data_IF_075870296113
#
_entry.id   IF_075870296113
#
_cell.length_a   1.000
_cell.length_b   1.000
_cell.length_c   1.000
_cell.angle_alpha   90.00
_cell.angle_beta   90.00
_cell.angle_gamma   90.00
#
_symmetry.space_group_name_H-M   'P 1'
#
loop_
_entity.id
_entity.type
_entity.pdbx_description
1 polymer ?
#
# COMPACT_ATOMS: atom_id res chain seq x y z
N UNK A 1 -38.48 6.06 -1.81
CA UNK A 1 -37.96 6.47 -0.62
C UNK A 1 -36.46 7.34 -0.92
N UNK A 2 -35.98 8.50 -0.85
CA UNK A 2 -35.22 9.45 -1.25
C UNK A 2 -34.20 8.67 -0.58
N UNK A 3 -32.76 8.05 -0.86
CA UNK A 3 -31.79 7.67 -0.15
C UNK A 3 -30.39 8.12 0.33
N UNK A 4 -30.45 9.56 -0.86
CA UNK A 4 -29.82 10.71 -0.51
C UNK A 4 -29.99 11.91 -0.43
N UNK A 5 -31.42 12.03 -0.25
CA UNK A 5 -32.55 13.10 -0.21
C UNK A 5 -33.79 13.22 1.36
N UNK A 6 -33.80 13.87 1.69
CA UNK A 6 -35.49 13.82 2.52
C UNK A 6 -34.85 13.11 4.22
N UNK A 7 -36.17 13.38 4.78
CA UNK A 7 -35.54 13.16 6.24
C UNK A 7 -34.89 11.99 6.71
N UNK A 8 -33.76 11.64 7.48
CA UNK A 8 -32.92 10.41 7.32
C UNK A 8 -32.14 10.10 6.17
N UNK A 9 -32.38 11.13 4.90
CA UNK A 9 -31.40 10.30 3.87
C UNK A 9 -29.79 10.61 4.07
N UNK A 10 -29.38 10.66 3.25
CA UNK A 10 -27.80 10.30 3.54
C UNK A 10 -26.88 11.75 3.31
N UNK A 11 -27.73 13.16 2.86
CA UNK A 11 -27.29 14.55 3.11
C UNK A 11 -27.55 14.59 4.74
N UNK A 12 -29.05 14.34 4.82
CA UNK A 12 -29.00 15.28 6.59
C UNK A 12 -27.98 14.39 7.67
N UNK A 13 -28.00 12.71 7.43
CA UNK A 13 -27.09 11.88 8.26
C UNK A 13 -26.00 11.82 8.00
N UNK A 14 -25.07 12.23 6.88
CA UNK A 14 -23.31 11.74 6.84
C UNK A 14 -22.45 13.07 6.43
N UNK A 15 -23.63 12.94 5.55
CA UNK A 15 -22.33 14.15 4.20
C UNK A 15 -22.30 15.60 4.46
N UNK A 16 -23.25 16.06 5.24
CA UNK A 16 -24.06 17.72 5.16
C UNK A 16 -24.84 18.17 3.24
N UNK A 17 -25.01 18.71 3.12
CA UNK A 17 -26.20 19.08 1.90
C UNK A 17 -24.95 19.72 0.66
N UNK A 18 -25.23 18.92 -0.41
CA UNK A 18 -24.94 19.11 -1.84
C UNK A 18 -25.52 19.20 -2.93
N UNK A 19 -25.52 19.33 -4.07
CA UNK A 19 -25.82 19.68 -5.26
C UNK A 19 -25.33 18.66 -6.28
N UNK A 20 -25.95 17.97 -6.92
CA UNK A 20 -25.18 17.33 -8.29
C UNK A 20 -26.05 17.38 -9.70
N UNK A 21 -25.06 18.39 -10.71
CA UNK A 21 -25.76 18.56 -12.13
C UNK A 21 -25.70 17.49 -12.86
N UNK A 22 -26.60 16.33 -13.06
CA UNK A 22 -26.01 15.42 -13.97
C UNK A 22 -25.82 15.01 -15.34
N UNK A 23 -26.33 16.85 -15.37
CA UNK A 23 -25.77 17.01 -17.32
C UNK A 23 -24.88 17.47 -17.53
N UNK A 24 -24.11 18.46 -16.16
CA UNK A 24 -22.70 18.59 -15.90
C UNK A 24 -21.15 17.93 -15.91
N UNK A 25 -21.86 16.51 -15.12
CA UNK A 25 -20.90 15.74 -14.68
C UNK A 25 -20.29 15.00 -15.39
N UNK A 26 -18.61 15.20 -14.94
CA UNK A 26 -17.77 14.13 -16.25
C UNK A 26 -17.90 12.35 -15.50
N UNK A 27 -19.05 11.65 -16.46
CA UNK A 27 -19.15 10.06 -16.30
C UNK A 27 -17.96 9.49 -16.84
N UNK A 28 -16.94 9.85 -17.01
CA UNK A 28 -15.54 9.37 -17.74
C UNK A 28 -14.76 8.53 -16.47
N UNK A 29 -15.39 8.71 -15.62
CA UNK A 29 -13.88 8.42 -14.03
C UNK A 29 -13.53 6.98 -14.20
N UNK A 30 -14.09 6.23 -15.29
CA UNK A 30 -13.79 4.58 -15.77
C UNK A 30 -12.25 4.51 -15.90
N UNK A 31 -12.42 6.05 -16.85
CA UNK A 31 -11.13 5.63 -17.80
C UNK A 31 -9.46 6.31 -17.21
N UNK A 32 -9.95 7.02 -15.64
CA UNK A 32 -9.40 7.59 -14.85
C UNK A 32 -9.10 6.30 -13.35
N UNK A 33 -9.20 5.12 -13.60
CA UNK A 33 -8.93 3.93 -13.03
C UNK A 33 -7.48 3.72 -12.83
N UNK A 34 -7.02 3.02 -11.84
CA UNK A 34 -5.20 2.64 -11.78
C UNK A 34 -5.97 1.08 -11.49
N UNK A 35 -4.32 0.25 -11.89
CA UNK A 35 -4.09 -0.96 -12.31
C UNK A 35 -3.43 -1.33 -11.32
N UNK A 36 -3.08 -2.17 -10.40
CA UNK A 36 -2.17 -2.72 -9.26
C UNK A 36 -1.50 -3.43 -10.13
N UNK A 37 0.12 -3.57 -10.25
CA UNK A 37 0.87 -4.63 -10.57
C UNK A 37 1.32 -5.32 -9.63
N UNK A 38 1.55 -4.95 -8.27
CA UNK A 38 1.78 -5.58 -7.16
C UNK A 38 0.75 -5.66 -5.98
N UNK A 39 0.50 -6.87 -5.29
CA UNK A 39 -0.80 -7.10 -4.57
C UNK A 39 -0.16 -6.56 -2.99
N UNK A 40 -0.57 -5.14 -2.87
CA UNK A 40 -0.19 -4.08 -1.87
C UNK A 40 -1.30 -2.82 -1.85
N UNK A 41 -0.98 -2.37 -0.68
CA UNK A 41 -1.55 -1.22 -0.78
C UNK A 41 -1.30 0.30 -1.88
N UNK A 42 -2.61 1.25 -2.36
CA UNK A 42 -1.84 1.50 -3.83
C UNK A 42 -0.78 2.76 -3.80
N UNK A 43 -0.24 3.41 -2.71
CA UNK A 43 0.60 4.00 -2.41
C UNK A 43 1.66 3.23 -2.51
N UNK A 44 1.67 2.02 -2.64
CA UNK A 44 3.39 1.35 -2.81
C UNK A 44 3.73 1.35 -4.01
N UNK A 45 2.93 1.06 -5.30
CA UNK A 45 3.27 0.56 -6.57
C UNK A 45 4.53 1.15 -6.69
N UNK A 46 4.31 2.72 -6.70
CA UNK A 46 5.86 3.06 -7.49
C UNK A 46 7.10 2.91 -6.96
N UNK A 47 7.15 2.93 -4.95
CA UNK A 47 8.13 2.30 -4.43
C UNK A 47 8.56 0.78 -4.97
N UNK A 48 7.56 0.42 -5.04
CA UNK A 48 7.98 -1.52 -5.36
C UNK A 48 8.51 -1.84 -6.81
N UNK A 49 8.13 -1.09 -7.63
CA UNK A 49 8.82 -1.06 -8.94
C UNK A 49 10.04 -0.18 -9.01
N UNK A 50 10.46 0.90 -8.27
CA UNK A 50 11.55 0.98 -8.37
C UNK A 50 12.92 0.25 -7.43
N UNK A 51 12.04 -0.18 -6.40
CA UNK A 51 12.92 -1.39 -5.25
C UNK A 51 13.26 -2.57 -6.31
N UNK A 52 12.08 -3.05 -7.58
CA UNK A 52 12.60 -4.31 -8.06
C UNK A 52 13.68 -3.70 -9.42
N UNK A 53 13.41 -2.41 -9.57
CA UNK A 53 14.32 -1.95 -10.77
C UNK A 53 15.84 -2.19 -10.29
N UNK A 54 15.96 -1.24 -9.24
CA UNK A 54 17.59 -1.53 -8.29
C UNK A 54 17.66 -2.74 -8.16
N UNK A 55 16.53 -3.57 -7.65
CA UNK A 55 17.24 -5.31 -7.68
C UNK A 55 17.77 -5.50 -8.88
N UNK A 56 17.11 -5.75 -9.25
CA UNK A 56 16.62 -6.43 -10.87
C UNK A 56 18.60 -5.31 -11.82
N UNK A 57 18.92 -3.94 -11.27
CA UNK A 57 20.30 -3.53 -12.12
C UNK A 57 21.26 -3.96 -11.40
N UNK A 58 21.47 -4.16 -9.94
CA UNK A 58 22.30 -4.61 -9.13
C UNK A 58 22.56 -5.70 -8.82
N UNK A 59 23.62 -6.51 -8.61
CA UNK A 59 24.00 -7.86 -7.99
C UNK A 59 24.17 -7.88 -6.46
N UNK A 60 23.57 -8.26 -5.77
CA UNK A 60 24.41 -7.69 -4.04
C UNK A 60 23.20 -9.34 -3.58
N UNK A 61 23.45 -9.86 -2.62
CA UNK A 61 23.17 -10.43 -1.49
C UNK A 61 21.97 -9.96 -0.82
N UNK A 62 21.01 -10.41 -0.72
CA UNK A 62 20.09 -9.44 0.91
C UNK A 62 21.06 -9.06 1.72
N UNK A 63 21.38 -10.36 1.97
CA UNK A 63 22.28 -10.29 3.59
C UNK A 63 23.12 -9.20 3.34
N UNK A 64 23.56 -8.39 2.14
CA UNK A 64 24.61 -7.39 2.56
C UNK A 64 24.36 -6.10 3.04
N UNK A 65 22.46 -5.94 2.83
CA UNK A 65 22.05 -5.14 3.12
C UNK A 65 22.42 -4.43 4.77
N UNK A 66 22.96 -3.46 4.89
CA UNK A 66 22.92 -3.22 6.19
C UNK A 66 21.64 -1.96 6.32
N UNK A 67 21.17 -1.33 5.41
CA UNK A 67 19.95 -0.32 5.58
C UNK A 67 19.54 0.36 4.41
N UNK A 68 18.27 0.18 4.62
CA UNK A 68 17.73 0.86 3.60
C UNK A 68 16.96 2.02 3.84
N UNK A 69 17.50 3.43 3.04
CA UNK A 69 16.31 4.62 3.28
C UNK A 69 15.45 5.40 2.11
N UNK A 70 13.87 4.93 2.55
CA UNK A 70 12.98 5.48 1.99
C UNK A 70 12.57 6.83 1.80
N UNK A 71 12.68 7.32 0.94
CA UNK A 71 11.89 8.38 1.07
C UNK A 71 10.27 8.55 0.06
N UNK A 72 9.70 9.23 0.73
CA UNK A 72 8.67 8.99 0.11
C UNK A 72 7.50 10.30 0.43
N UNK A 73 5.97 10.33 -0.37
CA UNK A 73 5.21 11.49 -0.01
C UNK A 73 4.59 11.17 1.47
N UNK A 74 4.05 12.17 1.98
CA UNK A 74 3.32 12.58 2.72
C UNK A 74 1.93 10.88 3.27
N UNK A 75 1.44 10.98 2.06
CA UNK A 75 -0.09 9.76 2.44
C UNK A 75 0.66 8.98 2.73
N UNK A 76 1.68 8.04 1.57
CA UNK A 76 2.15 6.94 1.61
C UNK A 76 2.94 6.38 3.38
N UNK A 77 3.83 7.45 3.87
CA UNK A 77 4.45 7.75 4.99
C UNK A 77 3.10 7.63 5.89
N UNK A 78 2.04 8.07 5.83
CA UNK A 78 1.45 7.97 7.25
C UNK A 78 0.38 7.31 7.02
N UNK A 79 -0.26 6.29 5.97
CA UNK A 79 -0.54 5.22 5.62
C UNK A 79 0.15 3.29 6.15
N UNK A 80 1.09 3.75 5.21
CA UNK A 80 1.48 2.71 5.40
C UNK A 80 3.22 2.78 5.52
N UNK A 81 3.97 3.46 5.89
CA UNK A 81 5.51 4.06 6.19
C UNK A 81 5.81 4.28 7.53
N UNK A 82 4.59 4.13 8.68
CA UNK A 82 4.92 4.39 10.10
C UNK A 82 4.61 5.42 10.32
N UNK A 83 4.22 6.57 9.54
CA UNK A 83 3.57 7.66 10.48
C UNK A 83 2.36 7.60 11.36
N UNK A 84 1.32 8.37 11.02
CA UNK A 84 0.27 8.36 12.09
C UNK A 84 -0.73 7.22 12.20
N UNK A 85 -1.03 5.99 11.45
CA UNK A 85 -1.42 4.72 11.37
C UNK A 85 -0.36 4.06 12.25
N UNK A 86 0.99 4.04 13.17
CA UNK A 86 1.35 3.76 13.97
C UNK A 86 2.65 3.06 13.15
N UNK A 87 3.70 1.98 13.87
CA UNK A 87 4.41 1.01 13.26
C UNK A 87 4.18 0.46 12.35
N UNK A 88 5.24 0.02 11.33
CA UNK A 88 4.78 -0.98 10.31
C UNK A 88 5.81 -2.32 10.54
N UNK A 89 6.25 -2.26 11.61
CA UNK A 89 7.66 -3.35 11.87
C UNK A 89 7.25 -4.13 12.72
N UNK A 90 6.18 -4.59 13.08
CA UNK A 90 5.60 -5.92 13.63
C UNK A 90 4.90 -6.52 12.72
N UNK A 91 4.84 -7.37 12.16
CA UNK A 91 4.20 -7.99 10.78
C UNK A 91 4.23 -9.38 11.06
N UNK A 92 2.61 -10.05 11.42
CA UNK A 92 2.30 -11.23 11.64
C UNK A 92 1.50 -11.93 10.81
N UNK A 93 0.36 -10.94 10.50
CA UNK A 93 -0.57 -10.96 9.68
C UNK A 93 -1.02 -10.68 7.92
N UNK A 94 -1.64 -11.01 7.39
CA UNK A 94 -1.86 -10.48 6.18
C UNK A 94 -2.30 -9.28 5.68
N UNK A 95 -3.20 -8.53 6.73
CA UNK A 95 -3.74 -7.42 6.67
C UNK A 95 -2.90 -6.26 6.89
N UNK A 96 -1.61 -6.63 8.47
CA UNK A 96 -0.50 -6.16 8.58
C UNK A 96 0.46 -5.52 7.70
N UNK A 97 0.49 -6.73 6.64
CA UNK A 97 2.22 -6.82 5.59
C UNK A 97 1.16 -6.40 4.66
N UNK A 98 -0.20 -6.10 4.08
CA UNK A 98 -0.11 -5.09 2.84
C UNK A 98 -0.66 -3.82 2.99
N UNK A 99 -0.18 -3.15 4.76
CA UNK A 99 -0.07 -2.06 4.91
C UNK A 99 1.49 -1.78 5.65
N UNK A 100 2.34 -2.50 5.19
CA UNK A 100 3.36 -2.18 5.66
C UNK A 100 4.39 -2.19 4.49
N UNK A 101 4.95 -1.13 4.08
CA UNK A 101 5.99 -0.45 3.06
C UNK A 101 7.26 -1.43 3.45
N UNK A 102 7.92 -1.32 4.66
CA UNK A 102 8.87 -1.88 5.06
C UNK A 102 8.52 -3.66 4.95
N UNK A 103 7.68 -4.44 5.05
CA UNK A 103 7.75 -5.47 4.50
C UNK A 103 7.61 -5.88 3.43
N UNK A 104 6.96 -4.70 2.22
CA UNK A 104 6.57 -5.03 1.10
C UNK A 104 7.71 -5.11 0.40
N UNK A 105 8.50 -4.13 0.80
CA UNK A 105 10.34 -3.69 0.32
C UNK A 105 10.53 -4.92 0.51
N UNK A 106 10.74 -5.63 1.78
CA UNK A 106 11.65 -6.70 1.79
C UNK A 106 10.73 -7.65 0.96
N UNK A 107 9.93 -8.22 0.62
CA UNK A 107 9.23 -9.14 0.17
C UNK A 107 10.13 -8.84 -1.47
N UNK A 108 10.01 -7.94 -2.20
CA UNK A 108 10.45 -7.29 -3.23
C UNK A 108 12.15 -7.48 -3.45
N UNK A 109 12.32 -7.40 -2.47
CA UNK A 109 13.97 -7.68 -2.82
C UNK A 109 14.81 -9.21 -2.64
N UNK A 110 13.52 -10.15 -1.51
CA UNK A 110 13.60 -11.46 -1.33
C UNK A 110 13.49 -12.30 -2.70
N UNK A 111 12.10 -12.03 -2.91
CA UNK A 111 11.43 -12.73 -4.30
C UNK A 111 11.30 -12.22 -5.57
N UNK A 112 11.75 -10.67 -5.77
CA UNK A 112 11.46 -9.51 -6.67
C UNK A 112 10.03 -9.90 -7.24
N UNK A 113 9.42 -9.99 -6.22
CA UNK A 113 7.66 -9.36 -6.55
C UNK A 113 7.19 -9.72 -5.29
N UNK A 114 6.03 -8.94 -4.85
CA UNK A 114 5.17 -9.07 -4.35
C UNK A 114 3.32 -9.25 -4.45
N UNK A 115 3.67 -10.36 -4.72
CA UNK A 115 1.90 -11.29 -5.28
C UNK A 115 1.30 -11.75 -4.12
N UNK A 116 0.05 -12.81 -4.14
CA UNK A 116 -0.36 -13.58 -2.75
C UNK A 116 0.40 -14.41 -2.40
N UNK A 117 1.53 -15.34 -2.76
CA UNK A 117 2.56 -16.17 -1.74
C UNK A 117 3.18 -15.44 -1.60
N UNK A 118 3.60 -13.64 -0.92
CA UNK A 118 4.34 -13.24 0.05
C UNK A 118 3.34 -13.09 1.03
N UNK A 119 2.20 -13.17 0.96
CA UNK A 119 1.09 -12.83 2.09
C UNK A 119 0.95 -14.74 2.76
N UNK A 120 1.72 -15.38 2.36
CA UNK A 120 1.30 -16.27 3.62
C UNK A 120 1.77 -16.84 4.66
N UNK A 121 1.05 -17.24 5.67
CA UNK A 121 2.05 -16.90 6.88
C UNK A 121 3.29 -17.23 7.19
N UNK A 122 3.59 -18.34 6.85
CA UNK A 122 4.51 -18.88 6.91
C UNK A 122 5.79 -18.03 6.00
N UNK A 123 5.77 -17.17 4.93
CA UNK A 123 6.08 -16.45 4.50
C UNK A 123 6.55 -14.91 5.21
N UNK A 124 5.54 -14.70 5.82
CA UNK A 124 5.31 -13.27 6.20
C UNK A 124 6.25 -13.60 7.83
N UNK A 125 6.46 -14.51 8.49
CA UNK A 125 7.07 -15.01 9.88
C UNK A 125 8.47 -15.10 9.30
N UNK A 126 9.31 -15.55 8.15
CA UNK A 126 10.42 -15.73 7.86
C UNK A 126 11.08 -15.52 8.48
N UNK A 127 12.74 -15.65 9.00
CA UNK A 127 13.74 -14.59 9.44
C UNK A 127 14.28 -13.81 8.69
N UNK A 128 14.34 -14.08 7.31
CA UNK A 128 14.63 -13.05 6.42
C UNK A 128 14.22 -12.03 6.51
N UNK A 129 12.80 -12.37 6.54
CA UNK A 129 11.67 -11.12 5.66
C UNK A 129 11.42 -10.26 6.85
N UNK A 130 11.92 -11.05 8.11
CA UNK A 130 11.62 -10.09 9.60
C UNK A 130 12.78 -9.12 10.09
N UNK A 131 14.23 -9.99 9.35
CA UNK A 131 14.80 -9.24 9.64
C UNK A 131 15.21 -7.91 8.46
N UNK A 132 15.13 -8.15 7.31
CA UNK A 132 15.16 -7.32 6.39
C UNK A 132 13.92 -6.08 6.61
N UNK A 133 12.80 -6.20 6.79
CA UNK A 133 11.79 -5.16 7.18
C UNK A 133 12.59 -4.04 8.30
N UNK A 134 13.17 -4.71 9.01
CA UNK A 134 13.54 -4.03 10.11
C UNK A 134 14.91 -2.69 9.47
N UNK A 135 15.57 -3.29 8.66
CA UNK A 135 16.55 -2.43 7.95
C UNK A 135 16.01 -1.49 7.12
N UNK A 136 14.35 -1.38 6.80
CA UNK A 136 14.13 0.26 5.93
C UNK A 136 13.30 1.26 7.30
#
# INVERSE_FOLDING_TARGET
EEIFEGNKGFKEAIEGEFTIDWQKEDLEKVKKTIIKKYNGEIHSQSILEGVQELVQSNSFSPDDIEKIDLNTFNVAYHIIGGGEEGSKENIHTKEEADHSLPYMIAAMILDGNVLPAQYLPEWILKDDVQKLLRKV
#
